data_IF_762394552953
#
_entry.id   IF_762394552953
#
_cell.length_a   1.000
_cell.length_b   1.000
_cell.length_c   1.000
_cell.angle_alpha   90.00
_cell.angle_beta   90.00
_cell.angle_gamma   90.00
#
_symmetry.space_group_name_H-M   'P 1'
#
loop_
_entity.id
_entity.type
_entity.pdbx_description
1 polymer ?
#
# COMPACT_ATOMS: atom_id res chain seq x y z
N UNK A 1 -23.08 3.11 12.20
CA UNK A 1 -22.14 3.87 12.93
C UNK A 1 -20.73 3.48 12.66
N UNK A 2 -19.77 4.56 12.75
CA UNK A 2 -18.93 4.46 12.06
C UNK A 2 -17.94 3.62 13.15
N UNK A 3 -18.05 4.06 14.28
CA UNK A 3 -16.80 2.46 15.54
C UNK A 3 -17.18 1.02 14.66
N UNK A 4 -18.56 0.94 14.48
CA UNK A 4 -19.05 -0.17 14.44
C UNK A 4 -17.97 -0.79 13.23
N UNK A 5 -18.03 -0.03 11.95
CA UNK A 5 -17.17 -0.19 10.55
C UNK A 5 -15.68 0.07 11.00
N UNK A 6 -15.17 0.87 11.47
CA UNK A 6 -13.77 0.89 12.17
C UNK A 6 -13.30 -0.48 13.21
N UNK A 7 -14.17 -0.72 13.61
CA UNK A 7 -13.96 -2.12 14.43
C UNK A 7 -13.98 -3.41 13.66
N UNK A 8 -14.77 -3.57 12.60
CA UNK A 8 -15.40 -4.24 11.40
C UNK A 8 -13.91 -4.96 10.74
N UNK A 9 -13.61 -3.55 10.27
CA UNK A 9 -12.19 -3.22 9.49
C UNK A 9 -11.05 -3.66 10.41
N UNK A 10 -10.57 -3.31 11.51
CA UNK A 10 -9.64 -4.23 12.36
C UNK A 10 -9.30 -5.27 12.18
N UNK A 11 -10.73 -5.98 12.59
CA UNK A 11 -10.79 -7.24 12.63
C UNK A 11 -10.08 -8.28 11.52
N UNK A 12 -10.37 -7.29 10.33
CA UNK A 12 -9.96 -8.10 9.01
C UNK A 12 -8.48 -7.94 9.20
N UNK A 13 -8.20 -6.78 9.80
CA UNK A 13 -6.64 -6.56 9.12
C UNK A 13 -6.39 -7.66 10.14
N UNK A 14 -6.55 -7.53 11.40
CA UNK A 14 -5.71 -8.32 12.54
C UNK A 14 -5.57 -10.20 12.13
N UNK A 15 -6.82 -10.41 11.38
CA UNK A 15 -7.26 -11.89 11.06
C UNK A 15 -6.59 -12.42 10.15
N UNK A 16 -6.05 -11.09 8.85
CA UNK A 16 -5.48 -11.81 8.09
C UNK A 16 -4.49 -11.04 7.97
N UNK A 17 -3.06 -12.29 7.21
CA UNK A 17 -1.94 -11.58 6.67
C UNK A 17 -1.84 -10.71 6.03
N UNK A 18 -1.07 -9.88 5.99
CA UNK A 18 -1.03 -8.36 5.09
C UNK A 18 0.02 -8.45 4.05
N UNK A 19 0.80 -9.52 4.09
CA UNK A 19 1.67 -10.13 2.80
C UNK A 19 1.72 -11.57 2.44
N UNK A 20 1.49 -11.76 0.96
CA UNK A 20 1.65 -12.73 0.71
C UNK A 20 2.61 -13.04 -1.01
N UNK A 21 3.03 -14.18 -0.44
CA UNK A 21 4.16 -14.11 -1.77
C UNK A 21 4.19 -15.84 -1.75
N UNK A 22 4.51 -16.42 -2.74
CA UNK A 22 4.65 -16.11 -4.57
C UNK A 22 3.73 -15.51 -4.95
N UNK A 23 3.48 -14.69 -6.28
CA UNK A 23 2.96 -14.62 -7.13
C UNK A 23 1.47 -16.09 -7.55
N UNK A 24 0.68 -16.41 -6.96
CA UNK A 24 0.37 -17.51 -6.94
C UNK A 24 -1.10 -17.31 -7.73
N UNK A 25 -2.02 -18.43 -7.84
CA UNK A 25 -3.25 -17.53 -8.34
C UNK A 25 -4.05 -17.81 -7.02
N UNK A 26 -3.64 -18.23 -6.03
CA UNK A 26 -4.51 -18.69 -4.79
C UNK A 26 -4.36 -17.08 -3.93
N UNK A 27 -2.74 -16.69 -4.30
CA UNK A 27 -2.56 -15.43 -3.45
C UNK A 27 -3.17 -13.74 -4.45
N UNK A 28 -3.65 -13.89 -5.87
CA UNK A 28 -4.28 -13.23 -6.55
C UNK A 28 -5.71 -12.94 -5.98
N UNK A 29 -6.36 -14.17 -6.09
CA UNK A 29 -7.43 -14.68 -4.96
C UNK A 29 -7.96 -13.99 -3.75
N UNK A 30 -6.76 -14.28 -2.87
CA UNK A 30 -6.65 -13.61 -1.74
C UNK A 30 -7.05 -12.02 -1.36
N UNK A 31 -6.36 -11.53 -1.95
CA UNK A 31 -6.15 -9.84 -2.48
C UNK A 31 -7.48 -9.62 -2.79
N UNK A 32 -8.26 -10.62 -3.93
CA UNK A 32 -9.52 -9.75 -4.21
C UNK A 32 -10.55 -10.26 -2.69
N UNK A 33 -10.06 -11.34 -2.35
CA UNK A 33 -11.36 -11.32 -0.69
C UNK A 33 -11.17 -10.49 0.12
N UNK A 34 -9.81 -9.69 0.10
CA UNK A 34 -9.43 -8.78 0.98
C UNK A 34 -9.56 -7.63 1.10
N UNK A 35 -9.96 -7.24 -0.40
CA UNK A 35 -10.67 -5.91 -0.96
C UNK A 35 -11.97 -6.16 -0.57
N UNK A 36 -12.79 -7.00 -1.02
CA UNK A 36 -14.24 -7.45 -0.43
C UNK A 36 -14.38 -7.41 0.94
N UNK A 37 -13.80 -8.03 1.65
CA UNK A 37 -14.32 -7.94 3.04
C UNK A 37 -13.75 -6.41 3.74
N UNK A 38 -12.93 -5.73 3.23
CA UNK A 38 -12.25 -4.71 3.42
C UNK A 38 -13.28 -3.01 2.76
N UNK A 39 -13.91 -3.42 2.04
CA UNK A 39 -15.10 -2.45 1.74
C UNK A 39 -16.46 -2.84 2.03
N UNK A 40 -16.57 -3.64 2.69
CA UNK A 40 -18.05 -4.14 3.06
C UNK A 40 -19.15 -3.23 3.40
N UNK A 41 -20.14 -2.89 2.62
CA UNK A 41 -21.22 -1.63 2.50
C UNK A 41 -20.50 -0.71 2.74
N UNK A 42 -19.51 -0.67 1.52
CA UNK A 42 -19.30 0.56 0.95
C UNK A 42 -19.48 0.37 -0.87
N UNK A 43 -19.64 1.71 -1.12
CA UNK A 43 -19.53 1.38 -2.74
C UNK A 43 -18.36 1.63 -3.42
N UNK A 44 -18.19 0.52 -3.92
CA UNK A 44 -17.12 0.07 -5.12
C UNK A 44 -16.98 0.90 -6.26
N UNK A 45 -16.01 1.10 -6.69
CA UNK A 45 -15.58 1.83 -8.17
C UNK A 45 -14.31 1.01 -8.98
N UNK A 46 -14.01 0.76 -9.98
CA UNK A 46 -12.57 0.42 -10.67
C UNK A 46 -12.64 1.68 -11.42
N UNK A 47 -13.43 2.84 -11.36
CA UNK A 47 -12.86 3.57 -12.15
C UNK A 47 -11.08 4.20 -11.88
N UNK A 48 -10.33 4.87 -12.87
CA UNK A 48 -9.21 5.53 -12.37
C UNK A 48 -9.76 7.29 -11.15
N UNK A 49 -8.85 7.44 -10.59
CA UNK A 49 -8.37 8.29 -10.07
C UNK A 49 -7.64 9.16 -10.60
N UNK A 50 -7.50 10.30 -9.91
CA UNK A 50 -6.79 11.49 -9.99
C UNK A 50 -6.14 12.13 -8.82
N UNK A 51 -4.74 11.91 -9.28
CA UNK A 51 -3.67 11.88 -8.30
C UNK A 51 -2.96 13.34 -8.52
N UNK A 52 -3.16 14.00 -7.55
CA UNK A 52 -2.00 15.77 -8.22
C UNK A 52 -1.98 15.77 -9.77
N UNK A 53 -3.62 15.62 -10.47
CA UNK A 53 -3.56 16.05 -12.11
C UNK A 53 -3.30 15.03 -12.62
N UNK A 54 -2.36 13.72 -11.97
CA UNK A 54 -2.57 12.27 -12.99
C UNK A 54 -3.53 11.08 -12.90
N UNK A 55 -3.57 10.53 -13.78
CA UNK A 55 -4.74 9.59 -13.63
C UNK A 55 -3.86 8.11 -13.14
N UNK A 56 -4.60 7.84 -12.30
CA UNK A 56 -3.65 6.59 -11.66
C UNK A 56 -5.29 5.51 -11.96
N UNK A 57 -4.84 4.31 -12.69
CA UNK A 57 -5.91 3.13 -13.03
C UNK A 57 -6.08 2.37 -11.85
N UNK A 58 -7.32 2.12 -11.20
CA UNK A 58 -7.36 0.85 -10.36
C UNK A 58 -7.88 -0.23 -10.31
N UNK A 59 -7.38 -1.41 -9.70
CA UNK A 59 -8.55 -2.52 -9.50
C UNK A 59 -9.41 -1.83 -8.58
N UNK A 60 -9.43 -1.57 -7.75
CA UNK A 60 -10.97 -0.92 -7.32
C UNK A 60 -10.76 -0.26 -6.17
N UNK A 61 -11.73 0.63 -5.71
CA UNK A 61 -11.67 1.86 -4.74
C UNK A 61 -12.90 1.69 -4.29
N UNK A 62 -12.62 2.77 -2.50
CA UNK A 62 -13.82 3.51 -1.82
C UNK A 62 -13.65 4.74 -1.99
N UNK A 63 -14.68 5.60 -1.03
CA UNK A 63 -13.73 6.00 -0.27
C UNK A 63 -12.55 6.79 0.00
N UNK A 64 -12.29 5.34 0.80
CA UNK A 64 -11.09 5.51 2.12
C UNK A 64 -10.10 4.18 1.91
N UNK A 65 -10.42 3.19 1.40
CA UNK A 65 -9.75 1.98 0.46
C UNK A 65 -9.43 2.23 -1.59
N UNK A 66 -8.05 1.69 -1.29
CA UNK A 66 -7.23 1.60 -3.14
C UNK A 66 -7.30 0.63 -2.85
N UNK A 67 -6.82 0.41 -4.04
CA UNK A 67 -6.72 -0.97 -4.38
C UNK A 67 -5.51 -1.00 -6.11
N UNK A 68 -4.76 -1.05 -5.90
CA UNK A 68 -4.18 -0.90 -7.42
C UNK A 68 -2.60 -1.70 -7.71
N UNK A 69 -2.16 -1.84 -9.07
CA UNK A 69 -1.44 -2.69 -9.41
C UNK A 69 -0.29 -1.67 -8.67
N UNK A 70 1.21 -2.59 -8.32
CA UNK A 70 2.68 -2.32 -8.42
C UNK A 70 2.80 -1.69 -9.65
N UNK A 71 2.87 -2.07 -11.02
CA UNK A 71 2.91 -1.19 -11.83
C UNK A 71 2.62 -0.05 -12.44
N UNK A 72 1.19 -0.02 -11.53
CA UNK A 72 0.78 1.67 -11.74
C UNK A 72 1.18 2.38 -10.78
N UNK A 73 1.21 2.26 -9.78
CA UNK A 73 2.13 2.95 -8.59
C UNK A 73 3.50 3.32 -8.24
N UNK A 74 4.36 2.59 -9.18
CA UNK A 74 5.65 2.42 -9.07
C UNK A 74 6.67 1.91 -10.25
N UNK A 75 5.96 1.80 -11.25
CA UNK A 75 6.69 2.05 -12.45
C UNK A 75 6.42 2.74 -13.60
N UNK A 76 5.63 3.99 -13.07
CA UNK A 76 5.23 5.38 -13.96
C UNK A 76 5.64 6.22 -13.34
N UNK A 77 6.05 7.98 -13.87
CA UNK A 77 6.44 8.57 -13.34
C UNK A 77 5.31 9.41 -11.77
N UNK A 78 5.99 9.03 -11.14
CA UNK A 78 5.73 9.31 -9.78
C UNK A 78 6.62 9.96 -8.52
N UNK A 79 6.08 11.04 -7.76
CA UNK A 79 6.90 11.49 -6.82
C UNK A 79 6.34 11.32 -5.95
N UNK A 80 6.82 11.80 -4.53
CA UNK A 80 6.86 11.60 -3.01
C UNK A 80 5.58 12.03 -2.76
N UNK A 81 5.10 13.49 -3.57
CA UNK A 81 4.19 14.05 -3.52
C UNK A 81 2.88 13.32 -3.62
N UNK A 82 2.72 12.02 -4.70
CA UNK A 82 1.91 11.74 -4.91
C UNK A 82 1.55 10.45 -3.65
N UNK A 83 2.27 10.08 -3.07
CA UNK A 83 2.08 8.99 -2.19
C UNK A 83 1.74 9.58 -1.28
N UNK A 84 2.15 11.28 -0.80
CA UNK A 84 1.78 11.71 0.04
C UNK A 84 -0.08 11.88 -0.08
N UNK A 85 -0.66 12.19 -1.26
CA UNK A 85 -1.60 12.63 -1.47
C UNK A 85 -2.81 11.37 -1.46
N UNK A 86 -2.33 10.21 -1.72
CA UNK A 86 -3.18 9.10 -1.99
C UNK A 86 -2.79 8.51 -0.31
N UNK A 87 -1.91 9.01 0.49
CA UNK A 87 -2.16 8.60 1.67
C UNK A 87 -3.14 9.59 2.92
N UNK A 88 -3.15 11.05 1.97
CA UNK A 88 -4.12 11.95 2.66
C UNK A 88 -5.63 11.39 3.12
N UNK A 89 -5.90 11.01 1.21
CA UNK A 89 -7.11 10.42 1.00
C UNK A 89 -7.74 8.71 1.50
N UNK A 90 -6.92 7.42 1.36
CA UNK A 90 -7.23 6.24 1.89
C UNK A 90 -6.45 6.10 3.02
N UNK A 91 -7.02 5.42 4.30
CA UNK A 91 -6.62 4.48 4.73
C UNK A 91 -5.88 3.17 4.70
N UNK A 92 -6.17 3.14 3.48
CA UNK A 92 -5.98 1.45 3.72
C UNK A 92 -5.72 1.13 2.36
N UNK A 93 -4.69 0.68 2.03
CA UNK A 93 -3.99 0.65 0.11
C UNK A 93 -3.83 -1.15 -0.09
N UNK A 94 -4.04 -1.82 -0.81
CA UNK A 94 -4.02 -2.82 -1.33
C UNK A 94 -2.73 -2.34 -2.49
N UNK A 95 -1.68 -3.13 -2.56
CA UNK A 95 -0.81 -2.78 -4.03
C UNK A 95 -0.66 -4.54 -4.14
N UNK A 96 -1.04 -4.63 -5.45
CA UNK A 96 -1.04 -6.51 -5.59
C UNK A 96 0.16 -6.53 -7.67
N UNK A 97 1.19 -7.58 -6.84
CA UNK A 97 2.27 -7.79 -8.12
C UNK A 97 3.59 -7.03 -7.39
N UNK A 98 3.32 -7.04 -6.89
CA UNK A 98 5.26 -6.28 -6.90
C UNK A 98 6.45 -7.14 -6.65
N UNK A 99 7.09 -6.91 -8.24
CA UNK A 99 8.22 -7.92 -8.57
C UNK A 99 8.97 -7.82 -7.65
N UNK A 100 10.10 -8.99 -8.34
CA UNK A 100 11.48 -9.03 -7.94
C UNK A 100 12.31 -7.86 -8.10
N UNK A 101 12.29 -7.21 -6.99
CA UNK A 101 13.26 -5.74 -7.04
C UNK A 101 14.39 -5.98 -7.46
N UNK A 102 15.21 -5.36 -8.24
CA UNK A 102 16.58 -5.28 -8.49
C UNK A 102 17.06 -3.89 -8.94
N UNK A 103 18.57 -3.58 -8.83
CA UNK A 103 19.17 -2.46 -10.05
C UNK A 103 18.48 -1.62 -11.04
N UNK A 104 17.71 -3.19 -12.23
CA UNK A 104 17.28 -3.01 -13.03
C UNK A 104 15.65 -2.26 -13.17
N UNK A 105 15.79 -2.78 -12.21
CA UNK A 105 14.40 -1.63 -11.59
C UNK A 105 14.21 -0.48 -10.27
N UNK A 106 15.45 -0.11 -10.40
CA UNK A 106 15.86 0.56 -9.65
C UNK A 106 14.70 1.85 -9.14
N UNK A 107 14.16 2.38 -10.30
CA UNK A 107 13.56 3.73 -10.25
C UNK A 107 12.07 3.41 -9.73
N UNK A 108 11.58 1.77 -10.29
CA UNK A 108 10.33 1.48 -9.28
C UNK A 108 10.37 1.26 -7.36
N UNK A 109 11.95 0.52 -7.81
CA UNK A 109 12.36 0.17 -6.18
C UNK A 109 12.48 1.50 -5.58
N UNK A 110 12.66 2.84 -6.07
CA UNK A 110 13.33 3.75 -5.53
C UNK A 110 11.64 4.39 -4.59
N UNK A 111 10.51 4.22 -5.85
CA UNK A 111 9.21 4.60 -5.82
C UNK A 111 8.93 3.49 -4.60
N UNK A 112 8.79 2.77 -4.59
CA UNK A 112 8.16 1.68 -3.63
C UNK A 112 9.02 1.77 -2.11
N UNK A 113 9.88 2.16 -1.90
CA UNK A 113 10.64 2.78 -1.09
C UNK A 113 10.09 4.39 -0.27
N UNK A 114 9.43 5.05 -1.11
CA UNK A 114 8.61 6.18 -1.20
C UNK A 114 7.40 5.78 -0.66
N UNK A 115 6.97 5.13 -1.26
CA UNK A 115 5.57 4.35 -1.16
C UNK A 115 5.64 4.04 0.41
N UNK A 116 6.15 3.52 0.71
CA UNK A 116 5.95 2.39 2.52
C UNK A 116 6.66 3.64 2.97
N UNK A 117 7.40 4.65 2.87
CA UNK A 117 8.01 5.28 3.45
C UNK A 117 6.60 6.43 3.69
N UNK A 118 6.23 6.84 3.35
CA UNK A 118 4.84 7.72 3.12
C UNK A 118 3.80 7.00 3.80
N UNK A 119 3.05 6.41 3.84
CA UNK A 119 2.26 5.51 4.81
C UNK A 119 2.25 4.77 6.07
N UNK A 120 4.00 4.64 6.01
CA UNK A 120 4.03 4.04 7.44
C UNK A 120 4.03 5.05 7.94
N UNK A 121 4.86 6.41 7.70
CA UNK A 121 4.64 7.80 8.83
C UNK A 121 3.11 7.92 8.76
N UNK A 122 2.01 7.92 7.83
CA UNK A 122 0.47 8.03 7.93
C UNK A 122 -0.27 7.15 8.66
N UNK A 123 0.59 6.12 8.87
CA UNK A 123 0.18 5.02 9.55
C UNK A 123 -1.74 4.63 8.31
N UNK A 124 -1.04 4.49 7.12
CA UNK A 124 -1.97 3.69 6.12
C UNK A 124 -1.59 2.62 6.22
N UNK A 125 -2.97 2.12 6.20
CA UNK A 125 -2.36 0.11 6.46
C UNK A 125 -2.41 -0.56 5.05
N UNK A 126 -1.37 -1.34 4.94
CA UNK A 126 -0.65 -2.04 3.86
C UNK A 126 -0.76 -3.46 3.71
N UNK A 127 -1.23 -3.62 2.23
CA UNK A 127 -2.10 -5.07 2.11
C UNK A 127 -0.62 -5.55 0.80
N UNK A 128 -0.32 -6.26 0.51
CA UNK A 128 0.51 -6.30 -0.34
C UNK A 128 0.82 -8.35 -1.02
N UNK A 129 0.86 -8.11 -2.29
CA UNK A 129 1.19 -9.52 -3.05
C UNK A 129 2.85 -9.13 -3.53
N UNK A 130 3.36 -10.36 -3.19
CA UNK A 130 4.66 -10.07 -4.08
C UNK A 130 5.33 -11.58 -4.49
N UNK A 131 5.97 -11.49 -5.69
CA UNK A 131 7.30 -12.33 -6.15
C UNK A 131 8.00 -13.41 -4.69
N UNK A 132 8.81 -12.09 -4.52
CA UNK A 132 9.52 -12.17 -3.08
C UNK A 132 8.73 -12.14 -1.38
N UNK A 133 9.61 -13.09 -0.27
CA UNK A 133 9.37 -12.65 0.69
C UNK A 133 9.81 -11.39 0.92
N UNK A 134 9.54 -10.64 1.93
CA UNK A 134 9.95 -9.66 2.97
C UNK A 134 11.48 -9.25 2.63
N UNK A 135 12.22 -10.60 3.19
CA UNK A 135 13.76 -10.78 3.64
C UNK A 135 13.76 -10.49 1.70
N UNK A 136 13.59 -11.17 1.51
CA UNK A 136 14.26 -11.52 0.12
C UNK A 136 14.12 -10.38 -1.28
N UNK A 137 13.14 -9.40 -0.88
CA UNK A 137 11.91 -8.06 -1.73
C UNK A 137 13.11 -7.76 -2.57
N UNK A 138 14.13 -7.20 -2.11
CA UNK A 138 15.34 -7.21 -3.21
C UNK A 138 16.93 -7.49 -3.31
N UNK A 139 16.75 -7.69 -4.55
CA UNK A 139 17.99 -8.60 -4.97
C UNK A 139 19.77 -8.09 -5.38
N UNK A 140 19.18 -6.45 -5.28
CA UNK A 140 20.08 -5.35 -6.04
C UNK A 140 21.40 -4.82 -4.95
N UNK A 141 22.17 -3.87 -5.76
CA UNK A 141 23.37 -3.27 -4.65
C UNK A 141 22.60 -1.70 -4.59
N UNK A 142 22.61 -1.18 -5.60
CA UNK A 142 22.29 0.14 -5.28
C UNK A 142 21.29 0.80 -4.02
N UNK A 143 20.47 0.03 -3.48
CA UNK A 143 19.46 0.69 -2.77
C UNK A 143 19.32 -0.42 -1.26
N UNK A 144 20.56 -1.26 -1.53
CA UNK A 144 21.07 -1.98 -0.11
C UNK A 144 20.71 -1.52 1.17
N UNK A 145 21.13 -0.18 0.96
CA UNK A 145 21.01 0.34 2.77
C UNK A 145 19.69 1.31 3.05
N UNK A 146 18.98 1.60 1.98
CA UNK A 146 17.86 2.05 1.88
C UNK A 146 16.12 1.36 1.88
N UNK A 147 16.90 -0.07 1.59
CA UNK A 147 15.72 -1.25 1.66
C UNK A 147 15.66 -1.87 2.97
N UNK A 148 16.74 -1.93 3.36
CA UNK A 148 16.80 -2.49 4.83
C UNK A 148 15.73 -1.39 5.97
N UNK A 149 15.71 -0.16 5.71
CA UNK A 149 14.94 0.69 6.47
C UNK A 149 13.66 -0.22 5.70
N UNK A 150 13.15 0.11 4.66
CA UNK A 150 11.32 -0.47 4.23
C UNK A 150 11.11 -1.68 4.61
N UNK A 151 12.10 -2.72 4.72
CA UNK A 151 11.86 -3.96 4.98
C UNK A 151 11.59 -4.12 6.76
N UNK A 152 12.15 -3.46 7.45
CA UNK A 152 11.73 -3.29 8.97
C UNK A 152 10.26 -2.55 8.95
N UNK A 153 10.08 -1.42 8.23
CA UNK A 153 8.54 -0.65 8.40
C UNK A 153 7.72 -1.75 7.53
N UNK A 154 8.02 -2.87 6.77
CA UNK A 154 6.81 -3.59 6.07
C UNK A 154 6.59 -4.18 7.28
N UNK A 155 7.79 -5.09 8.08
CA UNK A 155 7.28 -6.31 9.20
C UNK A 155 6.51 -5.12 10.07
N UNK A 156 6.91 -4.21 10.61
CA UNK A 156 6.32 -3.27 11.79
C UNK A 156 4.66 -3.10 11.70
N UNK A 157 4.24 -2.68 9.53
CA UNK A 157 3.29 -2.19 9.52
C UNK A 157 2.37 -3.64 9.34
N UNK A 158 2.32 -4.58 10.12
CA UNK A 158 1.97 -6.07 10.51
C UNK A 158 1.76 -6.04 11.56
N UNK A 159 2.13 -5.07 12.46
CA UNK A 159 2.19 -5.31 14.21
C UNK A 159 0.87 -4.77 14.36
N UNK A 160 0.23 -5.38 15.84
CA UNK A 160 -1.22 -5.14 16.48
C UNK A 160 -1.25 -3.87 16.86
N UNK A 161 0.24 -2.94 17.06
CA UNK A 161 0.34 -1.89 17.78
C UNK A 161 0.19 -0.26 16.39
N UNK A 162 0.70 -1.35 15.29
CA UNK A 162 0.58 -0.04 13.90
C UNK A 162 -0.93 -0.39 13.38
N UNK A 163 -1.53 -1.48 13.39
CA UNK A 163 -2.98 -1.83 12.51
C UNK A 163 -3.72 -0.91 13.85
N UNK A 164 -3.55 -0.47 14.97
CA UNK A 164 -4.38 0.09 15.82
C UNK A 164 -4.17 1.55 15.71
N UNK A 165 -2.80 2.05 14.99
CA UNK A 165 -2.62 3.73 14.59
C UNK A 165 -3.49 4.40 14.18
N UNK A 166 -3.37 5.65 14.46
CA UNK A 166 -4.55 6.61 13.86
C UNK A 166 -3.84 7.05 12.39
N UNK A 167 -5.03 6.93 11.23
CA UNK A 167 -4.63 7.46 9.98
C UNK A 167 -4.34 9.17 10.19
N UNK A 168 -3.35 9.42 9.99
CA UNK A 168 -2.78 10.58 9.88
C UNK A 168 -2.82 11.44 8.51
N UNK A 169 -3.74 12.46 8.51
CA UNK A 169 -3.33 13.51 7.20
C UNK A 169 -2.71 14.42 7.34
N UNK A 170 -2.12 15.10 7.06
CA UNK A 170 -0.92 16.14 6.57
C UNK A 170 -1.90 17.22 5.74
N UNK A 171 -1.92 18.09 6.55
CA UNK A 171 -2.26 19.50 5.64
C UNK A 171 -1.65 20.06 4.68
N UNK A 172 -2.22 20.27 3.16
CA UNK A 172 -1.41 21.05 1.96
C UNK A 172 -0.24 22.35 3.31
N UNK A 173 -0.42 23.02 3.91
CA UNK A 173 0.36 23.72 4.72
C UNK A 173 1.41 22.98 4.75
N UNK A 174 1.36 21.50 5.80
CA UNK A 174 2.63 20.91 6.27
C UNK A 174 3.17 20.53 5.09
N UNK A 175 2.26 19.77 3.89
CA UNK A 175 3.37 18.87 3.12
C UNK A 175 3.94 20.01 2.06
N UNK A 176 4.57 21.24 2.77
CA UNK A 176 4.57 22.23 1.35
C UNK A 176 5.95 22.53 2.42
N UNK A 177 6.21 22.17 3.44
CA UNK A 177 7.32 22.35 4.46
C UNK A 177 8.58 21.08 4.46
#
# INVERSE_FOLDING_TARGET
NVDAGVDYRLRVLKQAQLFKSPLTHDHQLWMAQRFAALTMSQTVSDEPIIINQRVVETLGHTEDVLWCEFKELCMKPRSPADFIEISNIYNTVLVSNVPNLDDVLSEGTRRFIYLVDEFYDRGVKLLLTSEASIIEIYRGEKLAFEIERTRSRLLEMQSDEYLQSEHRQIDAVEAKV
#
